data_IF_860113654707
#
_entry.id   IF_860113654707
#
_cell.length_a   1.000
_cell.length_b   1.000
_cell.length_c   1.000
_cell.angle_alpha   90.00
_cell.angle_beta   90.00
_cell.angle_gamma   90.00
#
_symmetry.space_group_name_H-M   'P 1'
#
loop_
_entity.id
_entity.type
_entity.pdbx_description
1 polymer ?
#
# COMPACT_ATOMS: atom_id res chain seq x y z
N UNK A 1 14.91 -3.04 14.96
CA UNK A 1 14.01 -2.19 15.87
C UNK A 1 12.69 -2.51 15.51
N UNK A 2 11.31 -2.61 15.92
CA UNK A 2 10.15 -3.03 15.35
C UNK A 2 9.65 -1.08 15.31
N UNK A 3 8.70 -1.44 14.26
CA UNK A 3 7.69 -0.02 14.08
C UNK A 3 6.80 0.25 14.80
N UNK A 4 7.39 1.74 15.18
CA UNK A 4 6.31 1.78 16.50
C UNK A 4 4.73 2.78 15.40
N UNK A 5 4.76 2.84 14.25
CA UNK A 5 3.30 3.38 13.60
C UNK A 5 3.20 2.30 12.18
N UNK A 6 2.09 1.89 12.16
CA UNK A 6 1.70 1.13 10.93
C UNK A 6 0.70 2.27 10.27
N UNK A 7 0.61 2.55 9.34
CA UNK A 7 0.12 3.51 8.28
C UNK A 7 -0.65 2.27 7.14
N UNK A 8 -2.20 2.29 7.18
CA UNK A 8 -3.15 1.71 6.04
C UNK A 8 -2.88 2.94 4.83
N UNK A 9 -2.41 2.40 3.89
CA UNK A 9 -2.62 3.30 3.03
C UNK A 9 -3.29 2.84 1.51
N UNK A 10 -4.71 3.32 1.16
CA UNK A 10 -5.18 2.55 0.07
C UNK A 10 -5.68 3.24 -0.77
N UNK A 11 -6.26 3.15 -2.27
CA UNK A 11 -7.54 3.34 -2.98
C UNK A 11 -8.16 2.65 -3.19
N UNK A 12 -9.57 2.49 -3.01
CA UNK A 12 -10.66 1.65 -3.24
C UNK A 12 -11.84 1.93 -3.76
N UNK A 13 -11.85 1.84 -5.05
CA UNK A 13 -13.35 2.04 -5.44
C UNK A 13 -14.43 1.23 -5.57
N UNK A 14 -14.07 0.18 -4.72
CA UNK A 14 -14.94 -1.06 -4.33
C UNK A 14 -15.08 -1.16 -2.89
N UNK A 15 -14.26 -0.88 -1.81
CA UNK A 15 -13.80 -1.06 -0.70
C UNK A 15 -12.97 -2.59 -0.28
N UNK A 16 -13.30 -3.19 -1.33
CA UNK A 16 -12.77 -4.81 -1.09
C UNK A 16 -11.04 -4.27 -0.99
N UNK A 17 -10.30 -3.25 -1.55
CA UNK A 17 -8.69 -2.92 -1.00
C UNK A 17 -8.53 -2.58 0.50
N UNK A 18 -9.81 -1.18 0.62
CA UNK A 18 -9.42 -1.01 2.26
C UNK A 18 -9.87 -2.01 3.23
N UNK A 19 -10.31 -2.88 2.83
CA UNK A 19 -10.60 -3.91 3.73
C UNK A 19 -9.70 -4.75 4.10
N UNK A 20 -9.22 -5.31 2.97
CA UNK A 20 -8.02 -6.05 3.10
C UNK A 20 -6.65 -5.55 3.26
N UNK A 21 -6.61 -4.03 3.41
CA UNK A 21 -5.24 -3.13 3.61
C UNK A 21 -5.26 -2.90 5.05
N UNK A 22 -6.68 -2.63 5.65
CA UNK A 22 -6.69 -2.10 7.00
C UNK A 22 -6.66 -3.73 8.03
N UNK A 23 -7.34 -4.40 7.49
CA UNK A 23 -6.95 -5.81 7.91
C UNK A 23 -5.33 -6.08 8.32
N UNK A 24 -4.78 -6.05 7.56
CA UNK A 24 -3.24 -6.49 7.66
C UNK A 24 -2.76 -5.18 8.64
N UNK A 25 -3.17 -4.08 8.52
CA UNK A 25 -2.25 -2.87 9.42
C UNK A 25 -2.70 -3.18 10.41
N UNK A 26 -4.03 -3.30 10.88
CA UNK A 26 -4.64 -2.92 12.41
C UNK A 26 -3.92 -4.45 13.08
N UNK A 27 -4.13 -5.74 12.05
CA UNK A 27 -3.22 -6.79 12.94
C UNK A 27 -1.87 -6.53 13.37
N UNK A 28 -0.87 -6.02 12.24
CA UNK A 28 0.39 -5.62 12.96
C UNK A 28 0.73 -4.47 13.68
N UNK A 29 -0.55 -3.16 13.71
CA UNK A 29 0.31 -2.52 14.67
C UNK A 29 -0.73 -3.47 16.37
N UNK A 30 -1.76 -4.53 16.21
CA UNK A 30 -1.89 -5.19 17.44
C UNK A 30 -1.01 -5.71 17.96
N UNK A 31 -0.46 -7.02 17.05
CA UNK A 31 0.99 -7.02 17.28
C UNK A 31 2.29 -6.46 17.90
N UNK A 32 2.60 -5.63 17.04
CA UNK A 32 3.80 -4.99 17.29
C UNK A 32 3.22 -3.61 18.67
N UNK A 33 2.64 -3.62 19.11
CA UNK A 33 1.90 -2.56 20.19
C UNK A 33 2.20 -1.55 19.59
N UNK A 34 2.01 -1.05 18.39
CA UNK A 34 2.16 0.23 17.74
C UNK A 34 0.91 0.94 17.66
N UNK A 35 1.08 2.37 17.12
CA UNK A 35 -0.03 3.33 16.87
C UNK A 35 -0.56 2.37 15.49
N UNK A 36 -1.69 3.01 15.20
CA UNK A 36 -2.44 2.72 13.79
C UNK A 36 -2.89 4.19 12.99
N UNK A 37 -2.75 3.82 11.77
CA UNK A 37 -3.00 5.46 11.38
C UNK A 37 -3.89 5.10 9.64
N UNK A 38 -4.49 5.62 9.07
CA UNK A 38 -4.94 5.74 8.06
C UNK A 38 -5.26 6.53 6.91
N UNK A 39 -4.85 6.03 5.36
CA UNK A 39 -5.12 7.07 4.93
C UNK A 39 -5.33 7.21 3.06
N UNK A 40 -6.84 7.23 3.46
CA UNK A 40 -7.30 6.80 2.31
C UNK A 40 -7.31 7.70 1.10
N UNK A 41 -6.28 7.02 -0.43
CA UNK A 41 -6.26 8.45 -1.16
C UNK A 41 -6.80 7.95 -2.64
N UNK A 42 -8.38 7.44 -2.40
CA UNK A 42 -9.38 7.22 -3.71
C UNK A 42 -9.66 8.19 -4.06
N UNK A 43 -10.07 9.36 -3.12
CA UNK A 43 -10.56 10.41 -3.82
C UNK A 43 -9.35 11.78 -4.49
N UNK A 44 -9.33 12.50 -5.16
CA UNK A 44 -8.58 13.11 -6.46
C UNK A 44 -7.77 14.02 -5.24
N UNK A 45 -8.83 15.21 -4.12
CA UNK A 45 -7.80 15.89 -3.23
C UNK A 45 -7.42 14.80 -2.59
N UNK A 46 -7.22 13.73 -2.22
CA UNK A 46 -6.37 13.32 -1.11
C UNK A 46 -5.02 12.77 -2.09
N UNK A 47 -4.96 12.70 -2.95
CA UNK A 47 -4.08 12.57 -4.20
C UNK A 47 -2.95 14.08 -4.26
N UNK A 48 -3.75 15.07 -4.25
CA UNK A 48 -2.86 16.45 -4.14
C UNK A 48 -1.76 16.37 -2.80
N UNK A 49 -2.16 15.65 -2.01
CA UNK A 49 -0.83 16.14 -0.80
C UNK A 49 0.20 14.71 -0.85
N UNK A 50 1.00 15.16 -0.57
CA UNK A 50 2.18 14.61 0.03
C UNK A 50 2.03 13.79 0.78
N UNK A 51 2.20 12.69 0.88
CA UNK A 51 1.83 11.69 2.19
C UNK A 51 3.54 10.94 2.35
N UNK A 52 3.64 11.50 3.76
CA UNK A 52 5.46 11.49 4.13
C UNK A 52 5.00 10.17 4.88
N UNK A 53 6.22 9.36 5.02
CA UNK A 53 6.26 8.12 6.45
C UNK A 53 7.38 8.31 6.93
N UNK A 54 8.31 8.74 7.70
CA UNK A 54 9.54 8.63 8.49
C UNK A 54 10.30 7.25 8.41
N UNK A 55 11.43 7.40 8.45
CA UNK A 55 12.22 5.96 9.40
C UNK A 55 11.18 5.60 10.56
N UNK A 56 11.26 4.29 10.93
CA UNK A 56 10.79 3.67 12.62
C UNK A 56 9.48 3.48 12.32
N UNK A 57 8.62 3.67 11.06
CA UNK A 57 7.23 3.33 10.54
C UNK A 57 6.93 2.69 9.70
N UNK A 58 6.03 1.74 9.27
CA UNK A 58 5.32 0.94 8.27
C UNK A 58 4.40 1.52 7.46
N UNK A 59 4.21 1.22 6.19
CA UNK A 59 3.13 2.00 5.56
C UNK A 59 2.96 0.67 4.73
N UNK A 60 1.52 0.08 5.07
CA UNK A 60 0.92 -0.80 4.01
C UNK A 60 -0.27 -0.32 3.41
N UNK A 61 0.41 -0.62 1.96
CA UNK A 61 -0.02 0.09 0.36
C UNK A 61 -0.34 -0.46 -0.24
N UNK A 62 -2.00 -0.59 -0.01
CA UNK A 62 -2.92 -0.79 -1.40
C UNK A 62 -3.11 -0.34 -2.33
N UNK A 63 -3.50 -1.14 -4.01
CA UNK A 63 -4.26 -0.69 -4.58
C UNK A 63 -4.47 -1.43 -5.37
N UNK A 64 -5.96 -1.19 -6.43
CA UNK A 64 -6.31 -2.31 -7.21
C UNK A 64 -5.49 -2.69 -8.64
N UNK A 65 -5.92 -4.04 -9.03
CA UNK A 65 -5.45 -4.17 -10.34
C UNK A 65 -6.01 -3.72 -11.47
N UNK A 66 -5.72 -3.20 -12.46
CA UNK A 66 -6.01 -2.81 -13.87
C UNK A 66 -5.54 -3.61 -15.02
N UNK A 67 -5.94 -4.40 -15.65
CA UNK A 67 -5.05 -5.30 -16.32
C UNK A 67 -3.68 -5.71 -16.13
N UNK A 68 -3.93 -6.16 -14.75
CA UNK A 68 -2.27 -6.62 -14.50
C UNK A 68 -1.00 -5.83 -13.98
N UNK A 69 -1.51 -4.43 -13.94
CA UNK A 69 -1.16 -3.21 -13.67
C UNK A 69 -1.61 -2.15 -12.78
N UNK A 70 -0.46 -1.17 -12.11
CA UNK A 70 -0.97 -0.02 -11.11
C UNK A 70 -1.37 0.43 -12.32
N UNK A 71 -3.06 0.79 -11.59
CA UNK A 71 -3.76 1.92 -13.10
C UNK A 71 -2.87 3.37 -13.10
N UNK A 72 -2.76 3.88 -14.40
CA UNK A 72 -2.51 4.84 -15.01
C UNK A 72 -2.98 6.23 -13.84
N UNK A 73 -3.81 5.78 -13.43
CA UNK A 73 -4.80 7.00 -12.86
C UNK A 73 -3.74 7.33 -11.48
N UNK A 74 -3.51 6.21 -10.48
CA UNK A 74 -2.37 6.52 -9.69
C UNK A 74 -1.32 6.80 -9.39
N UNK A 75 -0.76 6.39 -10.72
CA UNK A 75 0.36 6.38 -10.65
C UNK A 75 1.62 7.93 -10.61
N UNK A 76 0.94 8.80 -10.75
CA UNK A 76 1.54 10.19 -10.31
C UNK A 76 1.84 10.11 -8.80
N UNK A 77 0.18 9.91 -8.34
CA UNK A 77 0.42 9.82 -6.98
C UNK A 77 1.55 8.92 -6.02
N UNK A 78 1.66 7.66 -6.72
CA UNK A 78 2.30 6.42 -5.83
C UNK A 78 3.82 6.96 -6.38
N UNK A 79 4.17 7.89 -7.79
CA UNK A 79 5.32 7.73 -8.14
C UNK A 79 6.25 9.44 -7.25
N UNK A 80 5.37 9.90 -6.88
CA UNK A 80 5.92 11.66 -6.81
C UNK A 80 5.38 12.26 -5.28
N UNK A 81 4.27 11.14 -4.56
CA UNK A 81 3.52 12.05 -3.68
C UNK A 81 3.57 11.43 -2.77
N UNK A 82 3.78 9.78 -2.68
CA UNK A 82 3.87 8.83 -1.47
C UNK A 82 5.71 8.76 -1.12
N UNK A 83 6.17 9.38 -0.31
CA UNK A 83 7.75 9.29 -0.01
C UNK A 83 8.05 8.81 1.42
N UNK A 84 8.87 7.99 1.60
CA UNK A 84 9.60 7.27 2.81
C UNK A 84 10.92 7.38 2.66
N UNK A 85 10.99 8.68 3.96
CA UNK A 85 12.28 8.45 4.46
C UNK A 85 13.06 7.40 5.29
N UNK A 86 13.23 6.03 4.17
CA UNK A 86 13.85 4.57 5.15
C UNK A 86 12.91 4.10 5.79
N UNK A 87 11.19 4.31 5.48
CA UNK A 87 10.35 3.81 5.97
C UNK A 87 10.40 2.45 5.57
N UNK A 88 9.51 1.53 6.74
CA UNK A 88 8.89 -0.10 5.61
C UNK A 88 7.93 0.04 5.00
N UNK A 89 7.63 -1.04 4.31
CA UNK A 89 6.44 -0.79 3.51
C UNK A 89 6.36 -2.34 2.86
N UNK A 90 5.07 -2.40 2.96
CA UNK A 90 4.19 -3.63 2.87
C UNK A 90 3.51 -3.79 1.34
N UNK A 91 3.79 -3.61 0.16
CA UNK A 91 2.83 -3.36 -0.85
C UNK A 91 1.79 -4.48 -1.40
N UNK A 92 0.64 -4.21 -1.41
CA UNK A 92 -0.49 -5.20 -1.44
C UNK A 92 -1.38 -4.87 -2.94
N UNK A 93 -1.05 -5.93 -3.42
CA UNK A 93 -2.55 -5.85 -4.56
C UNK A 93 -3.20 -7.21 -4.76
N UNK A 94 -4.42 -6.23 -4.78
CA UNK A 94 -5.47 -8.01 -4.89
C UNK A 94 -5.89 -7.93 -6.75
N UNK A 95 -5.88 -9.09 -6.63
CA UNK A 95 -5.67 -9.42 -7.99
C UNK A 95 -6.60 -10.54 -8.32
N UNK A 96 -7.82 -10.87 -9.37
CA UNK A 96 -8.27 -11.60 -9.83
C UNK A 96 -7.76 -12.70 -10.95
N UNK A 97 -6.68 -12.27 -11.51
CA UNK A 97 -5.99 -13.05 -12.35
C UNK A 97 -4.63 -13.33 -12.16
N UNK A 98 -4.14 -13.73 -12.91
CA UNK A 98 -2.47 -14.27 -12.86
C UNK A 98 -1.42 -13.34 -13.32
N UNK A 99 -1.88 -12.09 -13.33
CA UNK A 99 -0.72 -10.87 -13.40
C UNK A 99 -0.17 -10.07 -12.17
N UNK A 100 -0.70 -10.74 -10.85
CA UNK A 100 -0.26 -10.23 -9.55
C UNK A 100 1.05 -9.68 -9.48
N UNK A 101 2.39 -10.51 -10.05
CA UNK A 101 3.09 -10.65 -9.85
C UNK A 101 3.94 -9.15 -10.38
N UNK A 102 3.38 -8.85 -12.02
CA UNK A 102 3.78 -7.75 -12.42
C UNK A 102 3.55 -6.61 -11.30
N UNK A 103 2.52 -6.57 -11.35
CA UNK A 103 1.73 -4.77 -10.69
C UNK A 103 2.57 -4.96 -9.31
N UNK A 104 2.51 -6.54 -8.62
CA UNK A 104 3.70 -6.45 -6.90
C UNK A 104 4.55 -6.00 -7.30
N UNK A 105 5.31 -6.10 -8.21
CA UNK A 105 6.77 -5.57 -8.21
C UNK A 105 7.17 -3.93 -9.01
N UNK A 106 5.78 -3.57 -10.00
CA UNK A 106 5.62 -2.51 -10.04
C UNK A 106 5.42 -1.51 -8.81
N UNK A 107 4.88 -1.83 -8.23
CA UNK A 107 4.08 -1.04 -7.05
C UNK A 107 5.44 -1.31 -5.81
N UNK A 108 6.20 -1.91 -5.43
CA UNK A 108 7.20 -1.99 -4.85
C UNK A 108 8.49 -1.19 -5.53
N UNK A 109 8.66 -0.96 -6.48
CA UNK A 109 9.36 -0.21 -7.29
C UNK A 109 9.35 1.04 -7.17
N UNK A 110 7.66 1.17 -7.71
CA UNK A 110 7.33 3.02 -7.14
C UNK A 110 7.77 3.28 -5.47
N UNK A 111 7.42 2.33 -4.57
CA UNK A 111 7.80 2.61 -3.41
C UNK A 111 9.14 2.61 -3.12
N UNK A 112 10.17 1.66 -3.18
CA UNK A 112 11.86 1.30 -3.36
C UNK A 112 12.26 3.26 -3.72
N UNK A 113 11.79 3.27 -5.07
CA UNK A 113 12.28 4.50 -5.70
C UNK A 113 11.99 6.09 -4.80
N UNK A 114 10.85 5.79 -3.84
CA UNK A 114 10.49 6.60 -3.04
C UNK A 114 11.50 6.87 -1.41
N UNK A 115 12.16 6.25 -1.52
CA UNK A 115 12.61 5.64 0.14
C UNK A 115 12.39 4.81 1.14
N UNK A 116 11.53 3.71 0.65
CA UNK A 116 10.89 3.03 1.36
C UNK A 116 11.77 1.11 0.96
N UNK A 117 11.98 0.57 2.39
CA UNK A 117 12.48 -0.31 2.37
C UNK A 117 11.23 -1.64 2.22
N UNK A 118 11.11 -2.01 0.86
CA UNK A 118 10.16 -2.73 0.53
C UNK A 118 10.04 -4.66 1.46
N UNK A 119 8.85 -4.60 2.32
CA UNK A 119 8.76 -6.05 2.77
C UNK A 119 8.63 -7.14 1.48
N UNK A 120 9.13 -8.20 1.80
CA UNK A 120 9.05 -8.94 0.41
C UNK A 120 7.58 -10.07 1.10
N UNK A 121 7.03 -9.66 -0.31
CA UNK A 121 5.72 -10.15 0.11
C UNK A 121 4.90 -10.87 -1.03
N UNK A 122 4.15 -11.87 -0.16
CA UNK A 122 3.09 -12.85 -0.92
C UNK A 122 2.41 -11.53 -1.57
N UNK A 123 1.64 -11.64 -2.82
CA UNK A 123 0.57 -11.55 -3.24
C UNK A 123 -0.64 -11.94 -2.66
N UNK A 124 -1.37 -10.89 -2.12
CA UNK A 124 -2.76 -11.17 -1.78
C UNK A 124 -3.64 -11.62 -2.63
N UNK A 125 -4.09 -12.69 -2.10
CA UNK A 125 -5.36 -13.30 -3.35
C UNK A 125 -7.04 -12.08 -2.60
N UNK A 126 -7.04 -11.08 -3.90
CA UNK A 126 -8.10 -10.63 -3.65
C UNK A 126 -9.47 -11.93 -3.49
N UNK A 127 -10.57 -11.65 -2.24
CA UNK A 127 -11.38 -12.58 -2.02
C UNK A 127 -12.10 -12.62 -3.29
N UNK A 128 -12.02 -14.04 -3.94
CA UNK A 128 -12.50 -14.31 -5.08
C UNK A 128 -13.88 -15.02 -3.88
N UNK A 129 -15.47 -14.36 -4.67
CA UNK A 129 -16.40 -15.41 -4.41
C UNK A 129 -16.51 -16.15 -5.59
N UNK A 130 -15.96 -16.82 -6.11
CA UNK A 130 -16.46 -17.59 -6.51
C UNK A 130 -17.46 -18.30 -6.29
#
# INVERSE_FOLDING_TARGET
MLPVRIHAVWFSATGTTKKTVTRIARRLADALDAVYEEYDYTLPAARRQVLTIPAGELAVVGCPTYAGRVPNLLMPYLRDMVRGGGALALPVVLFGNRNYDDELMELSKLLTDEGFYCLAVGAIVGEHTY
#
